data_IF_639440891309
#
_entry.id   IF_639440891309
#
_cell.length_a   1.000
_cell.length_b   1.000
_cell.length_c   1.000
_cell.angle_alpha   90.00
_cell.angle_beta   90.00
_cell.angle_gamma   90.00
#
_symmetry.space_group_name_H-M   'P 1'
#
loop_
_entity.id
_entity.type
_entity.pdbx_description
1 polymer ?
#
# COMPACT_ATOMS: atom_id res chain seq x y z
N UNK A 1 15.54 18.80 8.52
CA UNK A 1 15.00 17.19 8.23
C UNK A 1 13.91 17.32 6.62
N UNK A 2 14.55 16.86 5.75
CA UNK A 2 14.15 16.99 4.40
C UNK A 2 12.10 16.87 4.91
N UNK A 3 11.47 17.38 4.02
CA UNK A 3 9.97 17.31 4.38
C UNK A 3 9.45 15.98 3.35
N UNK A 4 8.97 15.03 3.84
CA UNK A 4 8.40 13.86 3.22
C UNK A 4 7.77 14.41 1.79
N UNK A 5 7.73 13.73 0.55
CA UNK A 5 7.50 14.18 -0.56
C UNK A 5 6.55 12.27 -1.67
N UNK A 6 5.65 13.10 -2.24
CA UNK A 6 4.66 11.82 -3.13
C UNK A 6 6.10 11.68 -4.10
N UNK A 7 5.98 9.97 -4.45
CA UNK A 7 7.12 9.10 -4.78
C UNK A 7 7.99 8.86 -3.90
N UNK A 8 8.32 9.46 -2.50
CA UNK A 8 9.59 8.97 -1.95
C UNK A 8 9.96 7.59 -1.09
N UNK A 9 10.72 7.03 -1.22
CA UNK A 9 11.04 5.34 -0.51
C UNK A 9 10.78 5.99 1.04
N UNK A 10 9.98 5.05 1.46
CA UNK A 10 10.38 5.33 2.85
C UNK A 10 9.96 3.56 3.34
N UNK A 11 10.12 3.51 4.83
CA UNK A 11 9.98 2.31 5.79
C UNK A 11 9.25 3.22 6.96
N UNK A 12 8.17 2.58 7.37
CA UNK A 12 7.42 2.55 8.65
C UNK A 12 8.72 2.11 9.86
N UNK A 13 8.51 3.32 10.61
CA UNK A 13 9.44 3.11 12.20
C UNK A 13 8.80 2.02 12.99
N UNK A 14 10.09 1.77 13.35
CA UNK A 14 10.05 0.64 14.60
C UNK A 14 9.58 1.23 16.28
N UNK A 15 8.95 1.07 16.16
CA UNK A 15 8.55 1.72 17.75
C UNK A 15 7.70 1.28 18.94
N UNK A 16 7.15 1.19 19.98
CA UNK A 16 5.70 0.51 21.31
C UNK A 16 4.96 1.75 20.55
N UNK A 17 3.72 1.05 20.53
CA UNK A 17 2.06 1.31 20.69
C UNK A 17 2.17 2.34 21.32
N UNK A 18 2.25 3.57 21.77
CA UNK A 18 0.90 4.13 22.65
C UNK A 18 -0.51 4.32 23.05
N UNK A 19 -0.78 4.62 24.47
CA UNK A 19 -2.31 4.52 24.45
C UNK A 19 -3.03 5.12 23.94
N UNK A 20 -2.64 6.03 23.36
CA UNK A 20 -3.48 7.15 21.95
C UNK A 20 -3.33 6.39 20.60
N UNK A 21 -2.33 6.07 20.78
CA UNK A 21 -2.25 4.72 19.33
C UNK A 21 -3.15 4.30 18.79
N UNK A 22 -3.28 3.14 20.17
CA UNK A 22 -4.41 2.32 20.08
C UNK A 22 -6.31 2.70 20.21
N UNK A 23 -6.05 3.94 21.10
CA UNK A 23 -7.45 4.66 21.08
C UNK A 23 -7.83 5.09 19.47
N UNK A 24 -7.16 5.71 18.99
CA UNK A 24 -7.06 6.65 17.73
C UNK A 24 -6.27 5.51 16.65
N UNK A 25 -6.17 4.49 15.97
CA UNK A 25 -5.99 3.73 15.26
C UNK A 25 -4.48 4.12 14.30
N UNK A 26 -3.57 4.81 14.92
CA UNK A 26 -2.59 5.90 14.55
C UNK A 26 -1.60 5.03 14.77
N UNK A 27 -0.94 4.02 15.10
CA UNK A 27 -0.16 3.35 14.85
C UNK A 27 0.40 2.02 15.09
N UNK A 28 0.46 0.79 14.41
CA UNK A 28 0.47 -0.19 14.40
C UNK A 28 1.72 -1.53 14.55
N UNK A 29 1.76 -1.85 14.97
CA UNK A 29 3.60 -3.00 15.44
C UNK A 29 3.89 -3.51 14.34
N UNK A 30 2.36 -4.25 13.71
CA UNK A 30 2.48 -5.02 12.91
C UNK A 30 2.83 -4.64 11.40
N UNK A 31 2.89 -3.37 11.44
CA UNK A 31 3.26 -2.44 10.52
C UNK A 31 4.95 -1.98 10.33
N UNK A 32 5.34 -1.95 11.26
CA UNK A 32 7.01 -2.26 11.28
C UNK A 32 7.52 -2.14 10.58
N UNK A 33 8.69 -1.39 9.96
CA UNK A 33 9.75 -2.57 8.84
C UNK A 33 9.20 -2.41 7.45
N UNK A 34 8.05 -2.52 7.16
CA UNK A 34 7.45 -2.63 5.76
C UNK A 34 7.86 -1.38 5.29
N UNK A 35 8.57 -1.49 3.98
CA UNK A 35 8.66 -0.38 3.03
C UNK A 35 7.81 -0.32 2.04
N UNK A 36 8.32 1.03 1.43
CA UNK A 36 7.03 1.46 0.09
C UNK A 36 7.70 2.30 -0.34
N UNK A 37 6.35 2.96 -0.86
CA UNK A 37 6.21 4.39 -1.75
C UNK A 37 5.49 5.36 -1.42
N UNK A 38 5.29 6.53 -1.41
CA UNK A 38 4.33 7.05 -0.49
C UNK A 38 3.73 7.94 -1.69
N UNK A 39 2.61 7.51 -1.86
CA UNK A 39 1.64 7.51 -2.89
C UNK A 39 0.73 9.06 -2.89
N UNK A 40 0.46 9.72 -1.71
CA UNK A 40 -0.29 10.48 -1.41
C UNK A 40 -0.29 11.06 -0.05
N UNK A 41 0.01 12.54 0.40
CA UNK A 41 0.06 12.74 1.91
C UNK A 41 -1.36 13.87 2.19
N UNK A 42 -2.11 13.72 3.31
CA UNK A 42 -3.09 14.19 3.35
C UNK A 42 -2.85 15.30 4.31
N UNK A 43 -4.06 16.10 4.68
CA UNK A 43 -4.14 16.65 5.57
C UNK A 43 -4.22 16.69 6.95
N UNK A 44 -3.52 16.71 8.17
CA UNK A 44 -3.13 15.79 9.64
C UNK A 44 -2.32 15.18 9.51
N UNK A 45 -1.28 15.56 9.07
CA UNK A 45 0.19 14.22 8.98
C UNK A 45 0.03 12.77 8.09
N UNK A 46 -1.19 12.58 7.99
CA UNK A 46 -1.29 10.91 7.49
C UNK A 46 -0.72 10.73 6.20
N UNK A 47 -0.03 9.99 5.91
CA UNK A 47 0.29 9.24 4.65
C UNK A 47 0.42 8.00 4.10
N UNK A 48 -0.38 8.17 2.78
CA UNK A 48 -0.43 6.85 2.37
C UNK A 48 0.44 6.33 1.49
N UNK A 49 1.35 4.85 2.17
CA UNK A 49 1.98 4.73 1.73
C UNK A 49 1.58 2.94 0.90
N UNK A 50 2.13 3.08 -0.98
CA UNK A 50 2.17 2.18 -0.96
C UNK A 50 3.57 0.58 -0.69
N UNK A 51 2.84 -0.13 0.00
CA UNK A 51 3.58 -1.37 0.65
C UNK A 51 4.36 -2.18 -0.91
N UNK A 52 5.41 -2.70 -0.61
CA UNK A 52 6.17 -3.09 -1.43
C UNK A 52 5.51 -5.27 -1.21
N UNK A 53 5.03 -5.53 -1.93
CA UNK A 53 4.25 -6.79 -1.76
C UNK A 53 5.23 -7.95 -1.08
N UNK A 54 6.96 -8.17 -1.17
CA UNK A 54 7.60 -8.54 -1.05
C UNK A 54 7.62 -8.40 0.80
N UNK A 55 7.60 -6.92 1.19
CA UNK A 55 7.54 -7.02 2.66
C UNK A 55 5.93 -7.72 3.13
N UNK A 56 4.97 -8.10 2.65
CA UNK A 56 4.27 -8.57 3.07
C UNK A 56 4.15 -9.90 3.71
N UNK A 57 4.18 -10.16 4.69
CA UNK A 57 3.64 -11.50 5.42
C UNK A 57 3.02 -12.53 4.39
N UNK A 58 3.38 -13.52 4.37
CA UNK A 58 2.81 -14.68 3.46
C UNK A 58 1.64 -14.89 3.37
N UNK A 59 1.27 -14.79 4.17
CA UNK A 59 -0.70 -15.09 4.58
C UNK A 59 -0.76 -13.41 4.15
N UNK A 60 -0.60 -12.62 4.42
CA UNK A 60 -1.76 -10.91 3.88
C UNK A 60 -1.35 -11.28 2.53
N UNK A 61 -0.42 -11.47 2.38
CA UNK A 61 0.19 -11.65 0.70
C UNK A 61 -0.84 -12.76 -0.28
N UNK A 62 -0.48 -13.98 0.28
CA UNK A 62 -1.79 -14.65 -0.23
C UNK A 62 -3.24 -14.26 -0.50
N UNK A 63 -3.78 -13.33 0.31
CA UNK A 63 -4.79 -13.20 1.09
C UNK A 63 -5.13 -12.02 -0.27
N UNK A 64 -4.11 -10.95 0.18
CA UNK A 64 -4.18 -9.99 -0.90
C UNK A 64 -4.49 -10.76 -2.41
N UNK A 65 -3.26 -11.31 -2.93
CA UNK A 65 -3.11 -12.11 -4.52
C UNK A 65 -4.65 -12.53 -4.78
N UNK A 66 -5.14 -13.33 -3.87
CA UNK A 66 -6.72 -14.29 -4.21
C UNK A 66 -7.58 -13.20 -4.11
N UNK A 67 -7.53 -11.81 -3.04
CA UNK A 67 -8.42 -10.74 -3.58
C UNK A 67 -8.48 -10.18 -5.08
N UNK A 68 -7.41 -10.04 -5.53
CA UNK A 68 -7.10 -9.35 -6.89
C UNK A 68 -7.97 -10.47 -8.25
N UNK A 69 -7.30 -11.81 -7.73
CA UNK A 69 -7.87 -12.74 -8.51
C UNK A 69 -9.52 -12.50 -8.68
N UNK A 70 -9.98 -12.96 -7.35
CA UNK A 70 -11.80 -12.40 -7.45
C UNK A 70 -12.41 -11.09 -7.78
N UNK A 71 -11.20 -10.05 -7.97
CA UNK A 71 -11.74 -8.56 -8.27
C UNK A 71 -11.38 -8.62 -10.40
N UNK A 72 -10.73 -9.25 -10.46
CA UNK A 72 -10.16 -9.48 -12.14
C UNK A 72 -11.37 -10.31 -12.24
N UNK A 73 -11.91 -11.89 -11.67
CA UNK A 73 -13.39 -12.29 -12.08
C UNK A 73 -14.14 -11.58 -12.47
N UNK A 74 -14.34 -11.04 -11.13
CA UNK A 74 -15.42 -10.03 -11.58
C UNK A 74 -15.79 -9.15 -12.51
N UNK A 75 -14.52 -8.19 -12.55
CA UNK A 75 -13.98 -7.24 -13.61
C UNK A 75 -14.47 -7.78 -14.78
N UNK A 76 -14.15 -9.40 -15.63
CA UNK A 76 -14.02 -9.97 -16.41
C UNK A 76 -15.28 -10.20 -16.66
N UNK A 77 -16.03 -10.57 -16.13
CA UNK A 77 -17.44 -11.34 -16.16
C UNK A 77 -18.59 -10.54 -16.45
N UNK A 78 -18.12 -8.72 -15.90
CA UNK A 78 -19.26 -7.53 -16.29
C UNK A 78 -18.61 -7.08 -17.28
N UNK A 79 -17.62 -7.15 -18.09
CA UNK A 79 -16.84 -6.41 -19.40
C UNK A 79 -17.24 -7.51 -20.27
N UNK A 80 -17.88 -6.62 -21.49
CA UNK A 80 -18.59 -7.41 -22.92
C UNK A 80 -17.14 -7.66 -23.45
N UNK A 81 -17.35 -8.81 -24.90
CA UNK A 81 -16.24 -9.39 -25.38
C UNK A 81 -15.62 -7.82 -26.40
N UNK A 82 -16.54 -6.67 -26.43
CA UNK A 82 -16.29 -6.42 -27.33
C UNK A 82 -15.18 -4.86 -26.54
N UNK A 83 -15.82 -4.85 -25.66
CA UNK A 83 -14.67 -4.25 -24.22
C UNK A 83 -13.69 -4.58 -24.26
N UNK A 84 -13.76 -5.83 -23.81
CA UNK A 84 -12.16 -6.54 -23.52
C UNK A 84 -11.03 -6.69 -24.59
N UNK A 85 -12.10 -6.79 -26.11
CA UNK A 85 -10.66 -6.21 -27.30
C UNK A 85 -10.13 -4.81 -27.23
N UNK A 86 -10.85 -3.51 -26.80
CA UNK A 86 -10.33 -2.20 -26.26
C UNK A 86 -9.22 -2.58 -25.24
N UNK A 87 -9.56 -3.45 -24.56
CA UNK A 87 -8.57 -3.19 -23.47
C UNK A 87 -6.88 -4.25 -23.85
N UNK A 88 -5.65 -3.52 -23.52
CA UNK A 88 -4.10 -4.14 -23.35
C UNK A 88 -4.55 -5.20 -22.47
N UNK A 89 -3.89 -6.10 -22.47
CA UNK A 89 -3.60 -7.01 -21.68
C UNK A 89 -2.80 -6.90 -20.32
N UNK A 90 -2.21 -5.38 -20.18
CA UNK A 90 -1.81 -5.52 -18.76
C UNK A 90 -3.33 -4.86 -18.07
N UNK A 91 -4.05 -3.83 -18.59
CA UNK A 91 -5.46 -3.55 -18.32
C UNK A 91 -6.10 -4.75 -17.75
N UNK A 92 -6.24 -6.22 -18.59
CA UNK A 92 -7.07 -7.10 -18.04
C UNK A 92 -6.76 -8.19 -16.91
N UNK A 93 -5.16 -7.68 -16.93
CA UNK A 93 -4.51 -8.60 -15.90
C UNK A 93 -4.38 -7.27 -14.04
N UNK A 94 -4.73 -6.15 -14.18
CA UNK A 94 -4.73 -5.35 -13.36
C UNK A 94 -4.12 -5.70 -12.19
N UNK A 95 -3.29 -4.86 -11.37
CA UNK A 95 -2.98 -5.88 -9.59
C UNK A 95 -3.42 -4.78 -9.06
N UNK A 96 -3.89 -5.08 -7.73
CA UNK A 96 -4.17 -4.07 -6.84
C UNK A 96 -2.77 -3.71 -5.80
N UNK A 97 -2.38 -2.38 -5.64
CA UNK A 97 -2.06 -1.51 -4.96
C UNK A 97 -2.24 -2.32 -3.05
N UNK A 98 -1.38 -2.46 -2.53
CA UNK A 98 -1.46 -2.87 -0.85
C UNK A 98 -1.02 -0.89 -0.42
N UNK A 99 -1.44 -0.89 0.23
CA UNK A 99 -1.77 1.15 1.16
C UNK A 99 -2.22 0.82 1.90
N UNK A 100 -1.12 1.26 2.82
CA UNK A 100 -1.70 1.29 4.65
C UNK A 100 -1.52 3.18 4.52
N UNK A 101 -2.32 3.56 5.62
CA UNK A 101 -2.55 5.10 5.90
C UNK A 101 -1.44 5.12 7.10
N UNK A 102 -0.22 5.64 7.67
CA UNK A 102 0.26 5.82 8.54
C UNK A 102 0.67 7.43 8.95
N UNK A 103 1.15 7.73 10.10
CA UNK A 103 1.46 9.00 10.69
C UNK A 103 2.99 9.61 9.47
N UNK A 104 3.01 10.54 9.31
CA UNK A 104 4.14 11.08 8.87
C UNK A 104 5.42 11.01 9.85
N UNK A 105 4.92 10.56 11.02
CA UNK A 105 6.34 11.05 11.92
C UNK A 105 7.10 9.47 12.35
N UNK A 106 5.74 8.46 12.05
CA UNK A 106 6.24 7.15 11.85
C UNK A 106 6.73 6.61 10.74
N UNK A 107 7.30 7.38 9.54
CA UNK A 107 7.97 7.13 8.12
C UNK A 107 9.06 7.81 8.18
N UNK A 108 10.34 7.01 8.18
CA UNK A 108 12.12 7.28 7.88
C UNK A 108 11.87 7.61 6.19
N UNK A 109 12.94 8.20 5.48
CA UNK A 109 12.87 8.37 4.03
C UNK A 109 14.13 7.31 3.75
N UNK A 110 14.10 6.06 3.08
CA UNK A 110 14.73 5.16 2.68
C UNK A 110 15.36 5.25 1.11
N UNK A 111 16.91 5.14 0.95
CA UNK A 111 17.20 5.34 -0.40
C UNK A 111 16.49 4.89 -1.31
N UNK A 112 16.42 5.26 -2.82
CA UNK A 112 15.59 4.88 -3.80
C UNK A 112 17.04 4.24 -4.42
N UNK A 113 17.13 2.44 -3.87
CA UNK A 113 17.75 1.34 -4.80
C UNK A 113 17.45 1.33 -5.97
N UNK A 114 18.00 1.99 -6.75
CA UNK A 114 18.18 1.78 -8.37
C UNK A 114 17.97 0.20 -8.77
#
# INVERSE_FOLDING_TARGET
MATLKEGDRVRVVEREATLEDRAQMRYFPHLAGLTGTVQNIYDGNQCAVRVDPDMLLKAAREVHEQAVVRMRDKFLANVSEEQKKQLSKEELEFGANYVVLVQKSDLERIPNNG
#
